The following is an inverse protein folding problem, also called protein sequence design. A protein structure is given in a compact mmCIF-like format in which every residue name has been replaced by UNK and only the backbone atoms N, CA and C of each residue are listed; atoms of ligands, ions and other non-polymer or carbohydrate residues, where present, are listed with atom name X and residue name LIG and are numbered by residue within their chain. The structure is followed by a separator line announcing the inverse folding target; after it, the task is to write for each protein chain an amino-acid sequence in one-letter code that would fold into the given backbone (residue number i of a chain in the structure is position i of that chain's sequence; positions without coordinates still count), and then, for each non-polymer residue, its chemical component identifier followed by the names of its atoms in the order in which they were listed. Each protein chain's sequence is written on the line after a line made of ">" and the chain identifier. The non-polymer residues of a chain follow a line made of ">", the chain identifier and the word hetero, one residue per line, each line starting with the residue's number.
data_IF_369942465262
#
_entry.id   IF_369942465262
#
_cell.length_a   1.000
_cell.length_b   1.000
_cell.length_c   1.000
_cell.angle_alpha   90.00
_cell.angle_beta   90.00
_cell.angle_gamma   90.00
#
_symmetry.space_group_name_H-M   'P 1'
#
loop_
_entity.id
_entity.type
_entity.pdbx_description
1 polymer ?
#
# COMPACT_ATOMS: atom_id res chain seq x y z
N UNK A 1 3.86 10.09 17.81
CA UNK A 1 5.16 9.47 19.15
C UNK A 1 5.79 8.22 18.51
N UNK A 2 7.16 8.24 18.37
CA UNK A 2 7.73 7.02 17.82
C UNK A 2 8.49 5.81 18.79
N UNK A 3 8.52 4.93 18.45
CA UNK A 3 9.44 3.38 19.13
C UNK A 3 11.23 3.47 18.59
N UNK A 4 11.31 3.40 19.78
CA UNK A 4 13.04 3.12 19.17
C UNK A 4 13.50 1.48 19.39
N UNK A 5 14.13 0.99 18.19
CA UNK A 5 14.22 -0.50 18.29
C UNK A 5 15.94 -0.53 17.41
N UNK A 6 16.26 -1.87 18.11
CA UNK A 6 17.68 -2.13 17.14
C UNK A 6 17.38 -3.20 16.83
N UNK A 7 18.25 -3.08 15.05
CA UNK A 7 17.64 -4.26 14.54
C UNK A 7 19.12 -4.78 13.93
N UNK A 8 19.27 -5.87 13.25
CA UNK A 8 20.85 -6.32 12.46
C UNK A 8 20.41 -6.49 11.67
N UNK A 9 21.29 -5.72 10.62
CA UNK A 9 21.32 -5.46 9.02
C UNK A 9 22.69 -5.87 8.21
N UNK A 10 22.44 -6.55 7.00
CA UNK A 10 24.01 -6.68 6.56
C UNK A 10 24.76 -5.06 6.38
N UNK A 11 25.36 -5.52 6.75
CA UNK A 11 26.93 -4.41 6.61
C UNK A 11 26.55 -3.58 5.16
N UNK A 12 26.27 -4.02 3.65
CA UNK A 12 26.26 -3.60 2.86
C UNK A 12 24.86 -2.37 3.02
N UNK A 13 23.45 -3.33 3.79
CA UNK A 13 22.80 -2.35 3.74
C UNK A 13 22.62 -1.13 4.64
N UNK A 14 23.86 -1.05 5.82
CA UNK A 14 24.05 0.24 6.80
C UNK A 14 24.81 1.06 5.61
N UNK A 15 25.68 0.05 4.97
CA UNK A 15 27.02 1.63 4.36
C UNK A 15 25.57 1.99 3.14
N UNK A 16 25.06 1.35 2.79
CA UNK A 16 23.57 2.13 1.75
C UNK A 16 22.72 3.28 2.45
N UNK A 17 22.55 3.21 3.93
CA UNK A 17 22.00 4.33 4.70
C UNK A 17 23.11 5.14 4.84
N UNK A 18 23.94 4.82 5.24
CA UNK A 18 25.09 5.80 5.94
C UNK A 18 25.41 7.00 4.64
N UNK A 19 25.86 6.44 3.60
CA UNK A 19 25.88 7.19 2.46
C UNK A 19 24.65 7.63 1.86
N UNK A 20 23.78 8.04 1.70
CA UNK A 20 22.28 7.81 1.68
C UNK A 20 22.24 9.32 2.21
N UNK A 21 22.48 9.44 3.55
CA UNK A 21 22.16 10.37 4.49
C UNK A 21 23.25 11.40 4.66
N UNK A 22 24.76 10.71 4.54
CA UNK A 22 26.06 11.61 4.07
C UNK A 22 26.05 12.69 2.63
N UNK A 23 24.78 12.02 1.90
CA UNK A 23 25.01 12.62 0.18
C UNK A 23 23.74 13.56 0.59
N UNK A 24 23.08 14.00 1.79
CA UNK A 24 21.88 14.64 2.01
C UNK A 24 20.60 14.38 1.22
N UNK A 25 20.29 12.99 0.56
CA UNK A 25 19.20 12.22 -0.31
C UNK A 25 18.19 12.20 0.99
N UNK A 26 18.81 11.91 2.15
CA UNK A 26 17.51 11.41 3.22
C UNK A 26 17.93 11.97 4.33
N UNK A 27 17.23 12.86 5.03
CA UNK A 27 17.44 13.71 6.32
C UNK A 27 17.81 12.64 8.19
N UNK A 28 17.51 11.48 7.63
CA UNK A 28 18.02 10.85 8.36
C UNK A 28 18.00 9.21 8.29
N UNK A 29 19.08 8.07 8.77
CA UNK A 29 18.69 7.11 8.82
C UNK A 29 17.44 6.42 9.30
N UNK A 30 16.95 6.87 9.91
CA UNK A 30 15.66 6.23 10.39
C UNK A 30 14.81 6.76 9.63
N UNK A 31 14.64 7.85 8.47
CA UNK A 31 13.65 8.41 7.78
C UNK A 31 13.62 7.90 6.55
N UNK A 32 14.77 7.46 6.28
CA UNK A 32 14.84 6.31 4.88
C UNK A 32 14.24 4.84 5.26
N UNK A 33 14.62 3.91 6.47
CA UNK A 33 13.96 3.18 6.78
C UNK A 33 12.50 3.23 6.79
N UNK A 34 12.04 4.08 7.72
CA UNK A 34 10.96 4.17 7.64
C UNK A 34 9.88 4.31 6.39
N UNK A 35 10.18 5.06 5.33
CA UNK A 35 9.91 5.38 4.01
C UNK A 35 9.93 4.09 3.31
N UNK A 36 11.06 3.27 3.71
CA UNK A 36 11.19 1.89 2.85
C UNK A 36 9.64 0.78 3.42
N UNK A 37 9.76 1.11 4.52
CA UNK A 37 8.89 0.08 5.35
C UNK A 37 7.10 0.92 5.03
N UNK A 38 6.96 1.76 4.88
CA UNK A 38 5.60 2.42 4.43
C UNK A 38 5.56 1.87 3.44
N UNK A 39 6.01 1.59 2.21
CA UNK A 39 6.43 1.43 0.51
C UNK A 39 6.26 -0.14 0.74
N UNK A 40 6.57 -0.76 1.68
CA UNK A 40 6.11 -2.21 1.81
C UNK A 40 5.33 -2.69 2.40
N UNK A 41 4.81 -1.60 3.38
CA UNK A 41 3.33 -1.90 4.22
C UNK A 41 2.12 -1.48 3.39
N UNK A 42 2.32 -0.73 2.21
CA UNK A 42 1.24 -0.42 1.33
C UNK A 42 1.57 -1.68 0.04
N UNK A 43 2.85 -2.15 -0.35
CA UNK A 43 2.34 -3.43 -0.99
C UNK A 43 2.05 -4.47 -0.58
N UNK A 44 2.05 -4.54 0.31
CA UNK A 44 0.84 -6.14 1.51
C UNK A 44 -0.49 -5.54 1.14
N UNK A 45 -0.66 -4.73 1.87
CA UNK A 45 -2.00 -3.86 1.85
C UNK A 45 -2.66 -4.55 0.25
N UNK A 46 -2.06 -3.88 -0.87
CA UNK A 46 -2.84 -4.05 -1.90
C UNK A 46 -2.71 -5.80 -2.35
N UNK A 47 -1.79 -6.17 -2.29
CA UNK A 47 -1.67 -7.65 -2.30
C UNK A 47 -2.99 -8.40 -1.36
N UNK A 48 -3.05 -8.11 -0.64
CA UNK A 48 -4.17 -8.51 0.30
C UNK A 48 -5.57 -7.91 -0.48
N UNK A 49 -5.54 -7.04 -1.11
CA UNK A 49 -7.10 -6.53 -1.38
C UNK A 49 -7.10 -7.11 -2.75
N UNK A 50 -6.35 -7.50 -3.35
CA UNK A 50 -6.07 -8.36 -4.77
C UNK A 50 -6.52 -9.71 -4.17
N UNK A 51 -5.72 -10.23 -3.29
CA UNK A 51 -6.20 -11.91 -3.08
C UNK A 51 -7.57 -11.54 -2.36
N UNK A 52 -8.32 -10.50 -2.16
CA UNK A 52 -9.70 -10.42 -1.67
C UNK A 52 -10.66 -10.93 -2.70
N UNK A 53 -10.23 -9.57 -3.71
CA UNK A 53 -10.98 -9.87 -4.74
C UNK A 53 -10.83 -10.97 -5.97
N UNK A 54 -9.65 -11.30 -5.75
CA UNK A 54 -9.47 -13.13 -6.80
C UNK A 54 -10.21 -13.94 -6.03
N UNK A 55 -10.59 -14.12 -4.64
CA UNK A 55 -11.43 -14.89 -4.52
C UNK A 55 -12.85 -15.17 -3.73
N UNK A 56 -13.46 -13.78 -3.79
CA UNK A 56 -14.78 -13.13 -3.39
C UNK A 56 -15.45 -12.84 -4.83
N UNK A 57 -14.29 -12.00 -5.83
CA UNK A 57 -15.14 -11.51 -7.03
C UNK A 57 -15.69 -10.23 -6.60
N UNK A 58 -16.29 -9.53 -7.56
CA UNK A 58 -17.02 -7.69 -7.32
C UNK A 58 -17.88 -8.90 -6.72
N UNK A 59 -18.29 -7.96 -5.70
CA UNK A 59 -19.73 -8.84 -4.99
C UNK A 59 -20.88 -8.33 -6.05
N UNK A 60 -21.58 -9.45 -6.54
CA UNK A 60 -23.54 -9.27 -7.07
C UNK A 60 -24.00 -8.48 -6.81
N UNK A 61 -23.21 -7.57 -5.65
CA UNK A 61 -24.57 -6.39 -4.78
C UNK A 61 -24.98 -5.40 -6.06
N UNK A 62 -24.45 -5.09 -7.75
CA UNK A 62 -25.10 -4.49 -7.99
C UNK A 62 -26.02 -5.19 -8.69
N UNK A 63 -26.32 -6.21 -8.70
CA UNK A 63 -27.33 -7.10 -9.76
C UNK A 63 -29.01 -6.20 -9.29
N UNK A 64 -29.01 -6.26 -7.93
CA UNK A 64 -30.43 -5.80 -7.63
C UNK A 64 -30.29 -3.84 -8.28
N UNK A 65 -29.01 -3.09 -7.70
CA UNK A 65 -28.98 -1.74 -8.79
C UNK A 65 -29.35 -1.96 -10.30
N UNK A 66 -28.73 -3.01 -10.64
CA UNK A 66 -29.01 -3.09 -12.40
C UNK A 66 -30.19 -3.65 -12.59
N UNK A 67 -31.12 -4.26 -11.89
CA UNK A 67 -32.15 -4.40 -11.59
C UNK A 67 -33.32 -3.37 -11.42
N UNK A 68 -33.23 -2.74 -10.31
CA UNK A 68 -33.84 -1.24 -10.15
C UNK A 68 -33.91 -0.30 -11.34
N UNK A 69 -32.31 -0.17 -11.86
CA UNK A 69 -32.48 1.02 -12.73
C UNK A 69 -32.83 0.36 -14.53
N UNK A 70 -32.79 -0.81 -14.75
CA UNK A 70 -33.41 -1.07 -15.50
C UNK A 70 -35.19 -1.10 -15.03
N UNK A 71 -35.64 -1.30 -14.34
CA UNK A 71 -36.83 -0.69 -14.13
C UNK A 71 -37.57 0.44 -13.96
N UNK A 72 -36.77 0.98 -13.39
CA UNK A 72 -36.79 3.20 -13.38
C UNK A 72 -36.16 3.78 -14.18
N UNK A 73 -35.57 3.54 -14.89
CA UNK A 73 -34.72 4.00 -15.78
C UNK A 73 -36.07 4.71 -16.98
N UNK A 74 -35.96 5.99 -17.03
CA UNK A 74 -36.76 6.73 -18.51
C UNK A 74 -35.62 6.91 -19.40
N UNK A 75 -35.60 5.58 -20.19
CA UNK A 75 -34.71 6.49 -21.32
C UNK A 75 -35.21 7.15 -21.98
N UNK A 76 -35.18 8.78 -22.37
CA UNK A 76 -35.60 9.39 -23.56
C UNK A 76 -34.41 9.55 -24.52
N UNK A 77 -35.10 9.36 -25.51
CA UNK A 77 -34.43 9.16 -26.53
C UNK A 77 -34.11 10.13 -27.23
#
# INVERSE_FOLDING_TARGET
>A
MSIQIAVRLPDQMVAFLDSSVASGKAPSRAALVASALEREMRRLAAEQDAQILRTHGPADELDVLVEWTGTHAVVQD
#
